data_IF_723903504971
#
_entry.id   IF_723903504971
#
_cell.length_a   1.000
_cell.length_b   1.000
_cell.length_c   1.000
_cell.angle_alpha   90.00
_cell.angle_beta   90.00
_cell.angle_gamma   90.00
#
_symmetry.space_group_name_H-M   'P 1'
#
loop_
_entity.id
_entity.type
_entity.pdbx_description
1 polymer ?
2 water ?
#
# COMPACT_ATOMS: atom_id res chain seq x y z
N UNK A 7 3.08 4.07 19.96
CA UNK A 7 3.90 5.06 19.18
C UNK A 7 5.40 5.07 19.54
N UNK A 8 5.72 4.66 20.77
CA UNK A 8 7.10 4.35 21.05
C UNK A 8 7.20 3.00 21.78
N UNK A 9 6.05 2.36 21.93
CA UNK A 9 5.90 1.05 22.57
C UNK A 9 6.67 -0.09 21.90
N UNK A 10 6.88 0.02 20.59
CA UNK A 10 7.60 -1.01 19.82
C UNK A 10 9.12 -0.84 19.87
N UNK A 11 9.63 -0.02 20.79
CA UNK A 11 11.06 0.27 20.81
C UNK A 11 11.48 1.42 19.89
N UNK A 12 12.60 2.08 20.22
CA UNK A 12 13.06 3.24 19.44
C UNK A 12 13.57 2.91 18.05
N UNK A 13 14.18 1.75 17.90
CA UNK A 13 14.69 1.37 16.60
C UNK A 13 13.54 1.37 15.58
N UNK A 14 12.42 0.75 15.95
CA UNK A 14 11.25 0.72 15.08
C UNK A 14 10.59 2.08 14.99
N UNK A 15 10.43 2.73 16.13
CA UNK A 15 9.82 4.07 16.22
C UNK A 15 10.49 5.11 15.32
N UNK A 16 11.82 5.09 15.27
CA UNK A 16 12.54 6.05 14.45
C UNK A 16 12.15 5.95 12.97
N UNK A 17 11.99 4.72 12.49
CA UNK A 17 11.58 4.55 11.10
C UNK A 17 10.15 5.03 10.90
N UNK A 18 9.22 4.60 11.77
CA UNK A 18 7.86 5.14 11.69
C UNK A 18 7.91 6.65 11.72
N UNK A 19 8.75 7.20 12.60
CA UNK A 19 8.78 8.64 12.75
C UNK A 19 9.13 9.27 11.42
N UNK A 20 10.02 8.63 10.68
CA UNK A 20 10.43 9.18 9.39
C UNK A 20 9.21 9.28 8.48
N UNK A 21 8.49 8.16 8.37
CA UNK A 21 7.33 8.10 7.50
C UNK A 21 6.13 8.92 7.95
N UNK A 22 6.10 9.32 9.22
CA UNK A 22 5.10 10.29 9.70
C UNK A 22 5.36 11.69 9.14
N UNK A 23 6.53 11.92 8.55
CA UNK A 23 6.91 13.25 8.10
C UNK A 23 6.86 13.39 6.60
N UNK A 24 6.32 12.36 5.96
CA UNK A 24 6.53 12.14 4.56
C UNK A 24 5.16 11.97 3.90
N UNK A 25 5.09 11.95 2.59
CA UNK A 25 3.77 11.86 1.95
C UNK A 25 3.17 10.48 1.96
N UNK A 26 4.02 9.47 1.81
CA UNK A 26 3.64 8.21 1.22
C UNK A 26 4.70 7.19 1.61
N UNK A 27 4.33 5.94 1.86
CA UNK A 27 5.33 4.89 2.10
C UNK A 27 5.78 4.11 0.85
N UNK A 28 5.04 4.30 -0.23
CA UNK A 28 5.37 3.69 -1.49
C UNK A 28 4.65 4.48 -2.59
N UNK A 29 4.84 4.07 -3.83
CA UNK A 29 4.28 4.85 -4.92
C UNK A 29 2.76 4.92 -4.86
N UNK A 30 2.19 6.08 -5.17
CA UNK A 30 0.74 6.19 -5.26
C UNK A 30 0.37 7.64 -5.49
N UNK A 31 -0.90 7.92 -5.67
CA UNK A 31 -1.31 9.31 -5.73
C UNK A 31 -2.81 9.38 -5.49
N UNK A 32 -3.30 10.55 -5.10
CA UNK A 32 -4.75 10.63 -4.88
C UNK A 32 -5.54 10.30 -6.14
N UNK A 33 -5.04 10.77 -7.28
CA UNK A 33 -5.65 10.50 -8.57
C UNK A 33 -5.67 8.99 -8.84
N UNK A 34 -4.58 8.32 -8.51
CA UNK A 34 -4.53 6.88 -8.72
C UNK A 34 -5.49 6.14 -7.79
N UNK A 35 -5.57 6.57 -6.54
CA UNK A 35 -6.51 5.93 -5.62
C UNK A 35 -7.93 6.02 -6.19
N UNK A 36 -8.29 7.20 -6.69
CA UNK A 36 -9.64 7.42 -7.18
C UNK A 36 -9.93 6.67 -8.46
N UNK A 37 -8.92 6.53 -9.32
CA UNK A 37 -9.06 5.73 -10.53
C UNK A 37 -9.27 4.21 -10.24
N UNK A 38 -8.58 3.69 -9.24
CA UNK A 38 -8.82 2.29 -8.82
C UNK A 38 -10.26 2.21 -8.34
N UNK A 39 -10.67 3.22 -7.58
CA UNK A 39 -11.97 3.21 -6.94
C UNK A 39 -13.07 3.26 -8.00
N UNK A 40 -12.77 3.92 -9.12
CA UNK A 40 -13.74 4.05 -10.22
C UNK A 40 -14.18 2.69 -10.77
N UNK A 41 -13.40 1.63 -10.51
CA UNK A 41 -13.76 0.30 -10.98
C UNK A 41 -14.62 -0.48 -9.98
N UNK A 42 -14.86 0.09 -8.81
CA UNK A 42 -15.65 -0.65 -7.80
C UNK A 42 -17.12 -0.23 -7.85
N UNK A 43 -18.00 -1.16 -8.20
CA UNK A 43 -19.37 -0.77 -8.50
C UNK A 43 -20.39 -1.21 -7.45
N UNK A 44 -19.95 -1.76 -6.32
CA UNK A 44 -20.86 -2.49 -5.43
C UNK A 44 -21.19 -1.78 -4.11
N UNK A 45 -20.68 -0.58 -3.89
CA UNK A 45 -20.72 -0.01 -2.53
C UNK A 45 -22.03 0.70 -2.19
N UNK A 46 -22.53 0.49 -0.98
CA UNK A 46 -23.67 1.27 -0.46
C UNK A 46 -23.38 1.70 0.98
N UNK A 47 -24.32 2.39 1.60
CA UNK A 47 -24.18 2.81 2.99
C UNK A 47 -23.99 1.63 3.93
N UNK A 48 -24.42 0.45 3.49
CA UNK A 48 -24.31 -0.75 4.33
C UNK A 48 -23.01 -1.53 4.10
N UNK A 49 -22.16 -1.01 3.23
CA UNK A 49 -20.89 -1.68 2.90
C UNK A 49 -19.94 -1.65 4.06
N UNK A 50 -19.20 -2.74 4.21
CA UNK A 50 -18.11 -2.84 5.14
C UNK A 50 -16.84 -2.95 4.32
N UNK A 51 -15.88 -2.09 4.64
CA UNK A 51 -14.65 -1.95 3.87
C UNK A 51 -13.48 -2.06 4.83
N UNK A 52 -12.41 -2.69 4.37
CA UNK A 52 -11.17 -2.77 5.17
C UNK A 52 -9.99 -2.26 4.35
N UNK A 53 -9.07 -1.52 4.98
CA UNK A 53 -7.86 -1.05 4.31
C UNK A 53 -6.70 -1.72 5.07
N UNK A 54 -6.02 -2.67 4.41
CA UNK A 54 -5.05 -3.52 5.09
C UNK A 54 -3.64 -3.02 4.86
N UNK A 55 -2.92 -2.81 5.93
CA UNK A 55 -1.62 -2.16 5.86
C UNK A 55 -1.83 -0.70 5.53
N UNK A 56 -2.80 -0.08 6.21
CA UNK A 56 -3.25 1.25 5.86
C UNK A 56 -2.24 2.36 6.19
N UNK A 57 -1.22 2.05 7.00
CA UNK A 57 -0.29 3.11 7.40
C UNK A 57 -1.04 4.26 8.06
N UNK A 58 -0.76 5.50 7.65
CA UNK A 58 -1.39 6.65 8.32
C UNK A 58 -2.73 7.04 7.71
N UNK A 59 -3.21 6.25 6.73
CA UNK A 59 -4.59 6.36 6.28
C UNK A 59 -4.85 7.45 5.25
N UNK A 60 -3.79 7.91 4.61
CA UNK A 60 -3.97 8.96 3.59
C UNK A 60 -4.94 8.49 2.51
N UNK A 61 -4.69 7.31 1.95
CA UNK A 61 -5.59 6.76 0.95
C UNK A 61 -6.95 6.39 1.52
N UNK A 62 -6.99 5.97 2.78
CA UNK A 62 -8.25 5.67 3.45
C UNK A 62 -9.19 6.91 3.54
N UNK A 63 -8.62 8.07 3.88
CA UNK A 63 -9.45 9.28 3.95
C UNK A 63 -9.95 9.69 2.56
N UNK A 64 -9.17 9.36 1.52
CA UNK A 64 -9.65 9.60 0.16
C UNK A 64 -10.84 8.69 -0.14
N UNK A 65 -10.74 7.39 0.18
CA UNK A 65 -11.90 6.51 0.03
C UNK A 65 -13.14 7.06 0.73
N UNK A 66 -12.98 7.34 2.03
CA UNK A 66 -14.07 7.76 2.88
C UNK A 66 -14.78 8.96 2.27
N UNK A 67 -14.01 9.90 1.73
CA UNK A 67 -14.62 11.10 1.16
C UNK A 67 -15.34 10.82 -0.17
N UNK A 68 -15.11 9.65 -0.76
CA UNK A 68 -15.69 9.35 -2.08
C UNK A 68 -16.63 8.16 -2.18
N UNK A 69 -16.76 7.39 -1.10
CA UNK A 69 -17.61 6.19 -1.09
C UNK A 69 -18.46 6.15 0.15
N UNK A 70 -19.64 5.51 0.06
CA UNK A 70 -20.41 5.25 1.28
C UNK A 70 -19.87 4.03 2.04
N UNK A 71 -20.30 3.88 3.29
CA UNK A 71 -19.99 2.69 4.03
C UNK A 71 -19.04 2.99 5.18
N UNK A 72 -18.69 1.94 5.93
CA UNK A 72 -17.80 2.10 7.06
C UNK A 72 -16.47 1.44 6.77
N UNK A 73 -15.40 2.11 7.18
CA UNK A 73 -14.06 1.67 6.83
C UNK A 73 -13.23 1.40 8.08
N UNK A 74 -12.59 0.23 8.09
CA UNK A 74 -11.62 -0.14 9.11
C UNK A 74 -10.23 -0.28 8.51
N UNK A 75 -9.28 0.49 9.04
CA UNK A 75 -7.93 0.45 8.56
C UNK A 75 -7.16 -0.36 9.58
N UNK A 76 -6.32 -1.27 9.10
CA UNK A 76 -5.52 -2.14 9.96
C UNK A 76 -4.06 -1.89 9.65
N UNK A 77 -3.26 -1.64 10.68
CA UNK A 77 -1.83 -1.50 10.49
C UNK A 77 -1.08 -2.05 11.72
N UNK A 78 0.11 -2.57 11.49
CA UNK A 78 0.96 -3.12 12.55
C UNK A 78 1.48 -2.07 13.56
N UNK A 79 1.59 -0.81 13.15
CA UNK A 79 2.30 0.18 13.96
C UNK A 79 1.36 1.17 14.66
N UNK A 80 1.32 1.15 16.00
CA UNK A 80 0.51 2.10 16.76
C UNK A 80 0.71 3.56 16.39
N UNK A 81 1.96 3.97 16.17
CA UNK A 81 2.29 5.32 15.68
C UNK A 81 1.55 5.71 14.40
N UNK A 82 1.41 4.77 13.48
CA UNK A 82 0.64 5.06 12.27
C UNK A 82 -0.86 5.14 12.58
N UNK A 83 -1.34 4.19 13.39
CA UNK A 83 -2.76 4.15 13.69
C UNK A 83 -3.13 5.37 14.54
N UNK A 84 -2.20 5.86 15.36
CA UNK A 84 -2.48 7.08 16.12
C UNK A 84 -2.74 8.24 15.17
N UNK A 85 -1.85 8.39 14.19
CA UNK A 85 -2.01 9.39 13.14
C UNK A 85 -3.31 9.20 12.33
N UNK A 86 -3.53 7.97 11.87
CA UNK A 86 -4.77 7.59 11.18
C UNK A 86 -6.01 8.09 11.91
N UNK A 87 -6.15 7.75 13.19
CA UNK A 87 -7.32 8.18 13.94
C UNK A 87 -7.39 9.69 14.21
N UNK A 88 -6.26 10.30 14.52
CA UNK A 88 -6.28 11.75 14.66
C UNK A 88 -6.71 12.41 13.36
N UNK A 89 -6.20 11.91 12.24
CA UNK A 89 -6.60 12.45 10.96
C UNK A 89 -8.10 12.23 10.66
N UNK A 90 -8.62 11.04 10.99
CA UNK A 90 -10.07 10.81 10.82
C UNK A 90 -10.89 11.80 11.66
N UNK A 91 -10.47 11.99 12.92
CA UNK A 91 -11.15 12.94 13.80
C UNK A 91 -11.12 14.38 13.28
N UNK A 92 -9.99 14.83 12.73
CA UNK A 92 -9.95 16.19 12.17
C UNK A 92 -10.96 16.37 11.04
N UNK A 93 -11.13 15.31 10.25
CA UNK A 93 -12.11 15.30 9.16
C UNK A 93 -13.53 14.96 9.62
N UNK A 94 -13.71 14.67 10.90
CA UNK A 94 -15.03 14.28 11.38
C UNK A 94 -15.54 12.94 10.85
N UNK A 95 -14.63 12.04 10.51
CA UNK A 95 -15.00 10.79 9.90
C UNK A 95 -15.05 9.62 10.89
N UNK A 96 -14.71 9.89 12.15
CA UNK A 96 -14.44 8.81 13.11
C UNK A 96 -15.60 7.85 13.38
N UNK A 97 -16.84 8.28 13.14
CA UNK A 97 -17.98 7.37 13.32
C UNK A 97 -18.10 6.33 12.21
N UNK A 98 -17.40 6.54 11.08
CA UNK A 98 -17.45 5.60 9.95
C UNK A 98 -16.07 5.14 9.45
N UNK A 99 -15.02 5.61 10.10
CA UNK A 99 -13.66 5.25 9.71
C UNK A 99 -12.87 4.99 10.98
N UNK A 100 -12.36 3.78 11.15
CA UNK A 100 -11.67 3.47 12.39
C UNK A 100 -10.37 2.76 12.13
N UNK A 101 -9.34 3.18 12.86
CA UNK A 101 -8.00 2.64 12.69
C UNK A 101 -7.73 1.70 13.85
N UNK A 102 -7.19 0.53 13.53
CA UNK A 102 -6.98 -0.52 14.52
C UNK A 102 -5.57 -1.08 14.27
N UNK A 103 -4.84 -1.31 15.35
CA UNK A 103 -3.55 -1.96 15.30
C UNK A 103 -3.77 -3.46 15.11
N UNK A 104 -3.21 -4.03 14.05
CA UNK A 104 -3.38 -5.46 13.77
C UNK A 104 -2.45 -5.89 12.67
N UNK A 105 -2.43 -7.21 12.41
CA UNK A 105 -1.51 -7.88 11.46
C UNK A 105 -2.25 -8.54 10.29
N UNK A 106 -1.83 -8.19 9.07
CA UNK A 106 -2.45 -8.66 7.83
C UNK A 106 -2.58 -10.16 7.74
N UNK A 107 -1.71 -10.89 8.47
CA UNK A 107 -1.71 -12.35 8.38
C UNK A 107 -2.51 -12.97 9.50
N UNK A 108 -3.15 -12.13 10.31
CA UNK A 108 -3.90 -12.63 11.44
C UNK A 108 -5.14 -11.78 11.67
N UNK A 109 -6.08 -11.83 10.74
CA UNK A 109 -7.24 -10.97 10.81
C UNK A 109 -8.37 -11.70 11.49
N UNK A 110 -9.35 -10.95 11.98
CA UNK A 110 -10.45 -11.60 12.66
C UNK A 110 -11.79 -11.18 12.07
N UNK A 111 -11.76 -10.67 10.85
CA UNK A 111 -12.99 -10.29 10.18
C UNK A 111 -13.87 -11.53 10.05
N UNK A 112 -15.17 -11.31 10.04
CA UNK A 112 -16.12 -12.37 9.76
C UNK A 112 -15.99 -12.83 8.31
N UNK A 113 -16.03 -14.14 8.14
CA UNK A 113 -15.97 -14.74 6.84
C UNK A 113 -17.04 -14.17 5.92
N UNK A 114 -16.64 -13.86 4.67
CA UNK A 114 -17.56 -13.37 3.64
C UNK A 114 -18.30 -12.15 4.10
N UNK A 115 -17.63 -11.23 4.78
CA UNK A 115 -18.35 -10.14 5.41
C UNK A 115 -18.09 -8.79 4.76
N UNK A 116 -16.99 -8.69 4.00
CA UNK A 116 -16.52 -7.41 3.44
C UNK A 116 -16.87 -7.22 1.98
N UNK A 117 -17.22 -6.00 1.61
CA UNK A 117 -17.53 -5.64 0.22
C UNK A 117 -16.27 -5.22 -0.53
N UNK A 118 -15.29 -4.74 0.23
CA UNK A 118 -14.10 -4.17 -0.40
C UNK A 118 -12.93 -4.33 0.56
N UNK A 119 -11.79 -4.81 0.05
CA UNK A 119 -10.53 -4.78 0.78
C UNK A 119 -9.60 -3.93 -0.07
N UNK A 120 -8.97 -2.94 0.56
CA UNK A 120 -8.06 -2.03 -0.11
C UNK A 120 -6.69 -2.27 0.50
N UNK A 121 -5.64 -2.13 -0.29
CA UNK A 121 -4.28 -2.24 0.25
C UNK A 121 -3.28 -1.65 -0.73
N UNK A 122 -2.72 -0.48 -0.40
CA UNK A 122 -1.77 0.17 -1.29
C UNK A 122 -0.35 -0.02 -0.79
N UNK A 123 0.49 -0.63 -1.62
CA UNK A 123 1.90 -0.79 -1.28
C UNK A 123 2.10 -1.57 -0.01
N UNK A 124 1.25 -2.56 0.25
CA UNK A 124 1.36 -3.27 1.53
C UNK A 124 1.23 -4.82 1.47
N UNK A 125 0.61 -5.34 0.42
CA UNK A 125 0.44 -6.79 0.29
C UNK A 125 1.78 -7.53 0.23
N UNK A 126 2.85 -6.84 -0.18
CA UNK A 126 4.15 -7.49 -0.23
C UNK A 126 4.56 -8.04 1.13
N UNK A 127 4.01 -7.45 2.21
CA UNK A 127 4.34 -7.91 3.57
C UNK A 127 3.94 -9.35 3.82
N UNK A 128 2.84 -9.80 3.22
CA UNK A 128 2.40 -11.16 3.47
C UNK A 128 2.66 -12.01 2.24
N UNK A 129 2.90 -11.34 1.12
CA UNK A 129 3.09 -12.00 -0.18
C UNK A 129 1.84 -11.88 -1.05
N UNK A 130 2.02 -11.52 -2.32
CA UNK A 130 0.87 -11.30 -3.25
C UNK A 130 -0.10 -12.50 -3.28
N UNK A 131 0.42 -13.68 -3.63
CA UNK A 131 -0.46 -14.81 -3.78
C UNK A 131 -1.04 -15.23 -2.44
N UNK A 132 -0.25 -15.11 -1.37
CA UNK A 132 -0.76 -15.51 -0.05
C UNK A 132 -1.92 -14.59 0.38
N UNK A 133 -1.78 -13.30 0.14
CA UNK A 133 -2.84 -12.33 0.43
C UNK A 133 -4.07 -12.56 -0.43
N UNK A 134 -3.88 -12.79 -1.73
CA UNK A 134 -5.02 -13.18 -2.58
C UNK A 134 -5.83 -14.29 -1.92
N UNK A 135 -5.12 -15.33 -1.49
CA UNK A 135 -5.77 -16.55 -1.01
C UNK A 135 -6.43 -16.33 0.35
N UNK A 136 -5.68 -15.78 1.29
CA UNK A 136 -6.18 -15.63 2.64
C UNK A 136 -7.30 -14.59 2.71
N UNK A 137 -7.12 -13.47 2.02
CA UNK A 137 -8.06 -12.36 2.16
C UNK A 137 -9.39 -12.65 1.47
N UNK A 138 -9.37 -13.60 0.53
CA UNK A 138 -10.58 -13.92 -0.22
C UNK A 138 -11.65 -14.41 0.73
N UNK A 139 -11.21 -14.98 1.85
CA UNK A 139 -12.09 -15.62 2.81
C UNK A 139 -12.99 -14.63 3.53
N UNK A 140 -12.54 -13.40 3.62
CA UNK A 140 -13.26 -12.31 4.28
C UNK A 140 -14.13 -11.52 3.33
N UNK A 141 -14.01 -11.77 2.02
CA UNK A 141 -14.81 -11.02 1.05
C UNK A 141 -16.13 -11.72 0.77
N UNK A 142 -17.20 -10.94 0.68
CA UNK A 142 -18.46 -11.48 0.17
C UNK A 142 -18.21 -11.97 -1.25
N UNK A 143 -18.90 -13.03 -1.68
CA UNK A 143 -18.81 -13.27 -3.12
C UNK A 143 -19.26 -12.02 -3.91
N UNK A 144 -18.56 -11.72 -4.99
CA UNK A 144 -18.90 -10.54 -5.77
C UNK A 144 -18.20 -9.29 -5.23
N UNK A 145 -17.60 -9.42 -4.05
CA UNK A 145 -16.79 -8.35 -3.45
C UNK A 145 -15.46 -8.12 -4.15
N UNK A 146 -14.75 -7.05 -3.76
CA UNK A 146 -13.58 -6.61 -4.51
C UNK A 146 -12.35 -6.52 -3.64
N UNK A 147 -11.21 -6.86 -4.22
CA UNK A 147 -9.95 -6.59 -3.60
C UNK A 147 -9.20 -5.68 -4.54
N UNK A 148 -8.73 -4.56 -4.01
CA UNK A 148 -7.97 -3.59 -4.77
C UNK A 148 -6.58 -3.38 -4.17
N UNK A 149 -5.54 -3.80 -4.85
CA UNK A 149 -4.21 -3.75 -4.24
C UNK A 149 -3.19 -3.26 -5.26
N UNK A 150 -2.22 -2.49 -4.78
CA UNK A 150 -1.14 -1.99 -5.64
C UNK A 150 0.13 -2.75 -5.26
N UNK A 151 0.95 -3.12 -6.25
CA UNK A 151 2.01 -4.12 -6.06
C UNK A 151 3.11 -3.86 -7.10
N UNK A 152 4.36 -4.05 -6.71
CA UNK A 152 5.50 -3.94 -7.63
C UNK A 152 5.38 -4.88 -8.84
N UNK A 153 5.74 -4.40 -10.02
CA UNK A 153 5.70 -5.27 -11.22
C UNK A 153 6.86 -5.03 -12.17
N UNK A 154 7.23 -6.07 -12.93
CA UNK A 154 8.17 -5.95 -14.05
C UNK A 154 7.40 -5.50 -15.31
N UNK A 155 8.03 -4.68 -16.15
CA UNK A 155 7.35 -4.24 -17.39
C UNK A 155 7.68 -5.13 -18.57
N UNK A 156 8.79 -5.87 -18.48
CA UNK A 156 9.29 -6.55 -19.66
C UNK A 156 9.72 -7.95 -19.32
N UNK A 157 9.96 -8.74 -20.34
CA UNK A 157 10.32 -10.13 -20.20
C UNK A 157 11.77 -10.26 -19.76
N UNK A 158 12.64 -9.48 -20.40
CA UNK A 158 14.07 -9.43 -20.06
C UNK A 158 14.44 -8.06 -19.44
N UNK A 159 15.36 -8.07 -18.47
CA UNK A 159 15.86 -6.83 -17.84
C UNK A 159 17.32 -6.94 -17.54
N UNK A 160 17.96 -5.78 -17.30
CA UNK A 160 19.33 -5.77 -16.78
C UNK A 160 19.41 -6.52 -15.45
N UNK A 161 20.50 -7.26 -15.25
CA UNK A 161 20.69 -8.03 -14.02
C UNK A 161 20.77 -7.14 -12.80
N UNK A 162 21.28 -5.93 -12.95
CA UNK A 162 21.42 -5.03 -11.81
C UNK A 162 20.08 -4.76 -11.13
N UNK A 163 19.04 -4.47 -11.92
CA UNK A 163 17.76 -4.16 -11.30
C UNK A 163 17.10 -5.47 -10.85
N UNK A 164 17.34 -6.54 -11.59
CA UNK A 164 16.75 -7.81 -11.22
C UNK A 164 17.26 -8.24 -9.84
N UNK A 165 18.55 -8.02 -9.60
CA UNK A 165 19.19 -8.45 -8.35
C UNK A 165 18.75 -7.64 -7.15
N UNK A 166 18.67 -6.32 -7.30
CA UNK A 166 18.13 -5.49 -6.23
C UNK A 166 16.80 -6.02 -5.72
N UNK A 167 15.93 -6.42 -6.65
CA UNK A 167 14.58 -6.80 -6.27
C UNK A 167 14.54 -8.20 -5.65
N UNK A 168 15.42 -9.07 -6.14
CA UNK A 168 15.50 -10.42 -5.57
C UNK A 168 15.94 -10.31 -4.11
N UNK A 169 16.66 -9.25 -3.79
CA UNK A 169 17.09 -9.02 -2.42
C UNK A 169 16.10 -8.19 -1.58
N UNK A 170 15.09 -7.62 -2.22
CA UNK A 170 14.16 -6.77 -1.47
C UNK A 170 12.79 -7.42 -1.39
N UNK A 171 12.21 -7.70 -2.56
CA UNK A 171 10.89 -8.32 -2.62
C UNK A 171 10.94 -9.31 -3.74
N UNK A 172 11.07 -10.57 -3.37
CA UNK A 172 11.27 -11.65 -4.31
C UNK A 172 10.02 -11.93 -5.11
N UNK A 173 8.89 -11.38 -4.66
CA UNK A 173 7.65 -11.60 -5.39
C UNK A 173 7.32 -10.61 -6.52
N UNK A 174 8.16 -9.61 -6.75
CA UNK A 174 7.94 -8.77 -7.95
C UNK A 174 7.79 -9.71 -9.15
N UNK A 175 6.87 -9.40 -10.07
CA UNK A 175 6.64 -10.26 -11.21
C UNK A 175 6.04 -9.41 -12.34
N UNK A 176 5.92 -10.02 -13.52
CA UNK A 176 5.30 -9.35 -14.66
C UNK A 176 3.81 -9.23 -14.45
N UNK A 177 3.21 -8.27 -15.14
CA UNK A 177 1.79 -8.03 -15.02
C UNK A 177 1.03 -9.26 -15.50
N UNK A 178 1.44 -9.84 -16.63
CA UNK A 178 0.71 -11.07 -17.01
C UNK A 178 0.77 -12.13 -15.93
N UNK A 179 1.90 -12.27 -15.24
CA UNK A 179 1.97 -13.27 -14.16
C UNK A 179 1.06 -12.94 -12.99
N UNK A 180 1.09 -11.68 -12.54
CA UNK A 180 0.16 -11.23 -11.50
C UNK A 180 -1.31 -11.47 -11.85
N UNK A 181 -1.70 -11.05 -13.04
CA UNK A 181 -3.06 -11.32 -13.49
C UNK A 181 -3.41 -12.82 -13.51
N UNK A 182 -2.49 -13.68 -13.95
CA UNK A 182 -2.72 -15.12 -13.92
C UNK A 182 -2.98 -15.58 -12.48
N UNK A 183 -2.19 -15.04 -11.55
CA UNK A 183 -2.30 -15.43 -10.15
C UNK A 183 -3.63 -15.02 -9.56
N UNK A 184 -4.11 -13.83 -9.93
CA UNK A 184 -5.40 -13.35 -9.48
C UNK A 184 -6.51 -14.31 -9.95
N UNK A 185 -6.50 -14.66 -11.23
CA UNK A 185 -7.50 -15.59 -11.70
C UNK A 185 -7.38 -16.96 -11.03
N UNK A 186 -6.15 -17.44 -10.87
CA UNK A 186 -5.88 -18.71 -10.19
C UNK A 186 -6.45 -18.75 -8.76
N UNK A 187 -6.42 -17.61 -8.08
CA UNK A 187 -6.89 -17.52 -6.69
C UNK A 187 -8.40 -17.41 -6.61
N UNK A 188 -9.09 -17.45 -7.75
CA UNK A 188 -10.56 -17.43 -7.74
C UNK A 188 -11.16 -16.02 -7.74
N UNK A 189 -10.52 -15.10 -8.46
CA UNK A 189 -11.12 -13.79 -8.69
C UNK A 189 -11.19 -13.56 -10.20
N UNK A 190 -12.03 -12.60 -10.60
CA UNK A 190 -11.98 -12.09 -11.94
C UNK A 190 -11.15 -10.82 -11.94
N UNK A 191 -10.11 -10.74 -12.82
CA UNK A 191 -9.25 -9.55 -12.90
C UNK A 191 -9.96 -8.45 -13.64
N UNK A 192 -10.81 -7.73 -12.92
CA UNK A 192 -11.67 -6.73 -13.54
C UNK A 192 -10.90 -5.50 -14.06
N UNK A 193 -9.83 -5.10 -13.40
CA UNK A 193 -9.09 -3.93 -13.90
C UNK A 193 -7.68 -3.98 -13.38
N UNK A 194 -6.72 -3.61 -14.22
CA UNK A 194 -5.31 -3.68 -13.88
C UNK A 194 -4.65 -2.52 -14.60
N UNK A 195 -3.91 -1.66 -13.91
CA UNK A 195 -3.24 -0.57 -14.59
C UNK A 195 -1.97 -0.13 -13.90
N UNK A 196 -1.02 0.33 -14.70
CA UNK A 196 0.29 0.70 -14.21
C UNK A 196 0.28 2.13 -13.72
N UNK A 197 0.94 2.39 -12.59
CA UNK A 197 1.00 3.73 -12.04
C UNK A 197 1.92 4.64 -12.84
N UNK A 198 1.49 5.91 -13.07
CA UNK A 198 2.26 6.91 -13.78
C UNK A 198 3.47 7.26 -12.95
N UNK A 199 4.47 7.86 -13.59
CA UNK A 199 5.73 8.10 -12.92
C UNK A 199 5.63 9.16 -11.81
N UNK A 200 4.62 10.03 -11.88
CA UNK A 200 4.46 11.00 -10.81
C UNK A 200 4.08 10.34 -9.47
N UNK A 201 3.59 9.12 -9.51
CA UNK A 201 3.33 8.37 -8.29
C UNK A 201 4.64 8.04 -7.55
N UNK A 202 5.74 7.92 -8.31
CA UNK A 202 7.04 7.58 -7.72
C UNK A 202 7.82 8.83 -7.37
N UNK A 203 7.75 9.81 -8.24
CA UNK A 203 8.57 11.00 -8.09
C UNK A 203 7.89 12.12 -7.29
N UNK A 204 7.00 12.89 -7.92
CA UNK A 204 6.35 13.98 -7.17
C UNK A 204 5.63 13.54 -5.89
N UNK A 205 5.07 12.32 -5.91
CA UNK A 205 4.24 11.91 -4.77
C UNK A 205 4.93 11.06 -3.72
N UNK A 206 6.14 10.64 -4.01
CA UNK A 206 6.83 9.68 -3.14
C UNK A 206 8.30 10.07 -2.92
N UNK A 207 9.15 9.95 -3.93
CA UNK A 207 10.58 10.23 -3.71
C UNK A 207 10.85 11.69 -3.36
N UNK A 208 10.17 12.61 -4.04
CA UNK A 208 10.52 14.02 -3.89
C UNK A 208 10.26 14.50 -2.47
N UNK A 209 9.03 14.32 -1.97
CA UNK A 209 8.69 14.74 -0.59
C UNK A 209 9.56 14.03 0.41
N UNK A 210 9.94 12.80 0.08
CA UNK A 210 10.80 12.00 0.94
C UNK A 210 12.17 12.68 1.08
N UNK A 211 12.75 13.02 -0.06
CA UNK A 211 14.01 13.72 -0.07
C UNK A 211 13.93 15.04 0.68
N UNK A 212 12.81 15.75 0.53
CA UNK A 212 12.61 17.06 1.19
C UNK A 212 12.73 16.98 2.72
N UNK A 213 12.32 15.86 3.29
CA UNK A 213 12.22 15.74 4.73
C UNK A 213 13.51 15.26 5.36
N UNK A 214 14.46 14.82 4.52
CA UNK A 214 15.62 14.04 4.99
C UNK A 214 16.64 14.86 5.77
N UNK A 215 16.98 16.03 5.26
CA UNK A 215 17.98 16.88 5.91
C UNK A 215 17.58 17.26 7.34
N UNK A 216 16.34 17.70 7.52
CA UNK A 216 15.87 18.12 8.83
C UNK A 216 15.75 16.96 9.79
N UNK A 217 15.28 15.82 9.28
CA UNK A 217 15.10 14.60 10.09
C UNK A 217 16.48 14.04 10.52
N UNK A 218 17.41 14.01 9.58
CA UNK A 218 18.77 13.53 9.86
C UNK A 218 19.44 14.38 10.95
N UNK A 219 19.24 15.68 10.86
CA UNK A 219 19.79 16.60 11.87
C UNK A 219 19.11 16.39 13.23
N UNK A 220 17.78 16.37 13.24
CA UNK A 220 17.02 16.15 14.48
C UNK A 220 17.50 14.89 15.21
N UNK A 221 17.82 13.85 14.46
CA UNK A 221 18.30 12.59 15.01
C UNK A 221 19.80 12.39 14.73
N UNK A 222 20.55 13.47 14.86
CA UNK A 222 21.98 13.47 14.57
C UNK A 222 22.75 12.29 15.18
N UNK A 223 23.54 11.60 14.35
CA UNK A 223 24.36 10.50 14.84
C UNK A 223 23.65 9.15 14.95
N UNK A 224 22.35 9.12 14.71
CA UNK A 224 21.64 7.85 14.77
C UNK A 224 21.92 6.98 13.53
N UNK A 225 22.56 5.84 13.74
CA UNK A 225 22.91 4.96 12.65
C UNK A 225 21.67 4.47 11.91
N UNK A 226 20.67 4.00 12.67
CA UNK A 226 19.41 3.57 12.08
C UNK A 226 18.90 4.60 11.08
N UNK A 227 18.93 5.88 11.45
CA UNK A 227 18.43 6.94 10.56
C UNK A 227 19.32 7.19 9.33
N UNK A 228 20.64 7.22 9.54
CA UNK A 228 21.57 7.35 8.44
C UNK A 228 21.38 6.25 7.38
N UNK A 229 21.25 5.00 7.81
CA UNK A 229 21.18 3.89 6.89
C UNK A 229 19.86 3.92 6.12
N UNK A 230 18.81 4.33 6.81
CA UNK A 230 17.53 4.57 6.17
C UNK A 230 17.67 5.54 5.01
N UNK A 231 18.37 6.63 5.25
CA UNK A 231 18.39 7.68 4.25
C UNK A 231 19.20 7.17 3.07
N UNK A 232 20.25 6.43 3.40
CA UNK A 232 21.08 5.79 2.40
C UNK A 232 20.30 4.80 1.51
N UNK A 233 19.46 3.96 2.13
CA UNK A 233 18.55 3.09 1.39
C UNK A 233 17.64 3.92 0.49
N UNK A 234 16.98 4.91 1.08
CA UNK A 234 16.08 5.76 0.33
C UNK A 234 16.73 6.22 -0.97
N UNK A 235 18.00 6.64 -0.86
CA UNK A 235 18.71 7.13 -2.02
C UNK A 235 19.00 6.05 -3.04
N UNK A 236 19.41 4.89 -2.57
CA UNK A 236 19.66 3.77 -3.47
C UNK A 236 18.39 3.42 -4.24
N UNK A 237 17.29 3.25 -3.53
CA UNK A 237 16.01 2.97 -4.17
C UNK A 237 15.70 4.00 -5.26
N UNK A 238 15.95 5.28 -4.95
CA UNK A 238 15.57 6.37 -5.84
C UNK A 238 16.48 6.43 -7.04
N UNK A 239 17.75 6.09 -6.82
CA UNK A 239 18.70 6.05 -7.92
C UNK A 239 18.43 4.88 -8.84
N UNK A 240 18.08 3.72 -8.29
CA UNK A 240 17.74 2.59 -9.13
C UNK A 240 16.53 2.93 -10.01
N UNK A 241 15.53 3.60 -9.43
CA UNK A 241 14.34 3.96 -10.20
C UNK A 241 14.66 4.90 -11.36
N UNK A 242 15.46 5.92 -11.10
CA UNK A 242 15.75 6.90 -12.13
C UNK A 242 16.48 6.21 -13.29
N UNK A 243 17.25 5.20 -12.94
CA UNK A 243 18.03 4.47 -13.90
C UNK A 243 17.25 3.36 -14.63
N UNK A 244 16.33 2.72 -13.94
CA UNK A 244 15.73 1.48 -14.49
C UNK A 244 14.22 1.50 -14.61
N UNK A 245 13.60 2.67 -14.45
CA UNK A 245 12.14 2.76 -14.48
C UNK A 245 11.53 2.30 -15.82
N UNK A 246 12.34 2.12 -16.85
CA UNK A 246 11.83 1.60 -18.11
C UNK A 246 11.40 0.15 -17.92
N UNK A 247 11.94 -0.50 -16.88
CA UNK A 247 11.78 -1.95 -16.65
C UNK A 247 10.83 -2.36 -15.53
N UNK A 248 10.47 -1.41 -14.69
CA UNK A 248 9.59 -1.73 -13.57
C UNK A 248 8.81 -0.54 -13.01
N UNK A 249 7.83 -0.90 -12.20
CA UNK A 249 6.96 0.10 -11.58
C UNK A 249 6.00 -0.57 -10.61
N UNK A 250 4.82 0.02 -10.51
CA UNK A 250 3.76 -0.42 -9.66
C UNK A 250 2.49 -0.51 -10.52
N UNK A 251 1.60 -1.42 -10.18
CA UNK A 251 0.31 -1.52 -10.83
C UNK A 251 -0.78 -1.70 -9.79
N UNK A 252 -1.99 -1.26 -10.14
CA UNK A 252 -3.15 -1.48 -9.31
C UNK A 252 -3.91 -2.63 -9.93
N UNK A 253 -4.33 -3.57 -9.08
CA UNK A 253 -5.12 -4.73 -9.49
C UNK A 253 -6.44 -4.66 -8.76
N UNK A 254 -7.53 -4.68 -9.53
CA UNK A 254 -8.85 -4.68 -8.92
C UNK A 254 -9.43 -6.04 -9.24
N UNK A 255 -9.80 -6.78 -8.20
CA UNK A 255 -10.10 -8.21 -8.29
C UNK A 255 -11.46 -8.46 -7.67
N UNK A 256 -12.36 -9.07 -8.46
CA UNK A 256 -13.71 -9.42 -7.99
C UNK A 256 -13.77 -10.88 -7.58
N UNK A 257 -14.22 -11.14 -6.36
CA UNK A 257 -14.22 -12.49 -5.83
C UNK A 257 -15.25 -13.28 -6.60
N UNK A 258 -14.84 -14.43 -7.10
CA UNK A 258 -15.74 -15.24 -7.92
C UNK A 258 -16.60 -16.20 -7.14
N UNK A 259 -17.25 -17.09 -7.88
CA UNK A 259 -18.00 -18.24 -7.36
C UNK A 259 -19.45 -18.24 -7.84
#
# INVERSE_FOLDING_TARGET
>A
MSLNDNNTILGFDVNLICDFFLNTERQGPGSPEVTLKALSFIDNLTNKSLIADLGCGTGGQTMILAQHVPGKITGIDFFPGFIERFNKNAEKLNLQNRVKGIVGSMDDLSFEKDSLDLIWSEGAIYNIGFERGLKEWRNYLKPGGYLAVSESVWFTDQRPAEIHDFWMSAYTEIDTVPNKVAQIQKAGYIPVATFILPENCWIEHYFAPQAKAEEIFRRKHAGSRIVEELITSNHHEAELYSKYKAYYGYAFFICKKGFSLREGHHHHHH
#
